data_IF_538908727544
#
_entry.id   IF_538908727544
#
_cell.length_a   1.000
_cell.length_b   1.000
_cell.length_c   1.000
_cell.angle_alpha   90.00
_cell.angle_beta   90.00
_cell.angle_gamma   90.00
#
_symmetry.space_group_name_H-M   'P 1'
#
loop_
_entity.id
_entity.type
_entity.pdbx_description
1 polymer ?
#
# COMPACT_ATOMS: atom_id res chain seq x y z
N UNK A 1 -14.57 6.28 -16.58
CA UNK A 1 -13.28 5.81 -17.13
C UNK A 1 -12.58 4.44 -16.34
N UNK A 2 -12.44 3.16 -17.48
CA UNK A 2 -12.03 2.26 -16.01
C UNK A 2 -11.03 1.63 -16.75
N UNK A 3 -10.18 0.71 -16.23
CA UNK A 3 -8.70 -0.04 -16.67
C UNK A 3 -9.39 -1.66 -16.33
N UNK A 4 -8.72 -2.86 -16.95
CA UNK A 4 -8.23 -3.70 -16.96
C UNK A 4 -6.92 -3.81 -16.22
N UNK A 5 -6.71 -4.55 -15.82
CA UNK A 5 -5.46 -4.49 -14.74
C UNK A 5 -5.15 -5.93 -14.71
N UNK A 6 -3.56 -6.70 -14.99
CA UNK A 6 -2.97 -7.81 -14.38
C UNK A 6 -2.19 -7.62 -13.60
N UNK A 7 -2.89 -8.37 -12.67
CA UNK A 7 -1.58 -8.49 -11.19
C UNK A 7 -1.54 -9.62 -10.47
N UNK A 8 -0.37 -10.50 -9.63
CA UNK A 8 -0.88 -11.64 -9.29
C UNK A 8 -1.29 -12.94 -9.98
N UNK A 9 -1.35 -12.43 -11.30
CA UNK A 9 -1.84 -13.99 -11.83
C UNK A 9 -3.16 -13.78 -12.34
N UNK A 10 -4.12 -12.78 -11.64
CA UNK A 10 -4.78 -12.33 -11.97
C UNK A 10 -5.95 -11.14 -12.64
N UNK A 11 -6.79 -11.14 -13.50
CA UNK A 11 -7.10 -9.59 -14.02
C UNK A 11 -8.30 -9.04 -12.73
N UNK A 12 -8.09 -7.78 -12.91
CA UNK A 12 -9.48 -7.09 -12.29
C UNK A 12 -9.55 -5.66 -13.05
N UNK A 13 -11.05 -5.53 -13.11
CA UNK A 13 -11.53 -3.91 -13.57
C UNK A 13 -11.50 -3.44 -12.63
N UNK A 14 -10.97 -1.93 -12.54
CA UNK A 14 -10.59 -1.00 -11.61
C UNK A 14 -10.93 0.10 -12.47
N UNK A 15 -11.48 0.98 -11.39
CA UNK A 15 -11.94 2.64 -11.47
C UNK A 15 -11.28 3.39 -10.58
N UNK A 16 -10.90 4.91 -10.82
CA UNK A 16 -10.74 5.55 -9.78
C UNK A 16 -11.46 5.63 -8.57
N UNK A 17 -10.60 5.59 -7.52
CA UNK A 17 -11.17 5.14 -6.37
C UNK A 17 -11.33 4.05 -5.69
N UNK A 18 -11.25 3.31 -6.52
CA UNK A 18 -11.75 1.66 -6.22
C UNK A 18 -10.85 0.64 -5.16
N UNK A 19 -11.25 0.25 -4.03
CA UNK A 19 -10.59 -0.68 -3.09
C UNK A 19 -10.72 -1.85 -3.39
N UNK A 20 -9.61 -2.49 -4.07
CA UNK A 20 -9.53 -3.86 -4.58
C UNK A 20 -7.98 -4.77 -3.37
N UNK A 21 -8.58 -5.97 -3.30
CA UNK A 21 -7.92 -7.07 -2.66
C UNK A 21 -6.91 -7.95 -4.12
N UNK A 22 -5.66 -7.62 -3.65
CA UNK A 22 -4.54 -8.48 -4.70
C UNK A 22 -4.03 -9.59 -3.83
N UNK A 23 -2.78 -10.15 -4.83
CA UNK A 23 -1.82 -11.14 -4.05
C UNK A 23 -1.06 -10.11 -3.38
N UNK A 24 0.06 -10.32 -2.12
CA UNK A 24 1.19 -9.80 -1.60
C UNK A 24 1.42 -8.52 -3.05
N UNK A 25 1.77 -7.37 -2.35
CA UNK A 25 2.35 -6.62 -3.23
C UNK A 25 3.64 -5.96 -2.17
N UNK A 26 5.05 -5.55 -3.15
CA UNK A 26 6.33 -5.47 -2.18
C UNK A 26 5.68 -3.91 -1.51
N UNK A 27 6.35 -3.61 -0.55
CA UNK A 27 5.66 -2.06 -0.37
C UNK A 27 5.57 -1.89 1.10
N UNK A 28 5.16 -1.05 1.69
CA UNK A 28 4.89 -0.48 2.92
C UNK A 28 3.51 0.74 2.75
N UNK A 29 2.47 0.02 4.33
CA UNK A 29 0.95 0.66 3.75
C UNK A 29 1.72 2.11 3.66
N UNK A 30 0.76 2.90 2.64
CA UNK A 30 0.72 4.13 2.13
C UNK A 30 1.94 4.31 1.51
N UNK A 31 2.27 3.76 1.11
CA UNK A 31 3.24 3.46 -0.59
C UNK A 31 2.38 3.55 -1.79
N UNK A 32 2.81 4.56 -2.85
CA UNK A 32 2.18 4.16 -3.77
C UNK A 32 2.73 3.39 -4.56
N UNK A 33 2.28 2.70 -5.24
CA UNK A 33 2.78 1.06 -6.14
C UNK A 33 1.77 1.58 -7.71
N UNK A 34 2.95 1.22 -8.95
CA UNK A 34 2.61 1.56 -9.60
C UNK A 34 2.06 0.20 -10.49
N UNK A 35 1.18 -0.01 -11.38
CA UNK A 35 0.69 -1.55 -12.19
C UNK A 35 0.68 -1.00 -13.44
N UNK A 36 1.86 -1.67 -14.19
CA UNK A 36 2.11 -1.40 -15.54
C UNK A 36 1.59 -2.34 -16.28
N UNK A 37 0.96 -3.50 -16.01
CA UNK A 37 0.02 -4.38 -16.25
C UNK A 37 -1.21 -4.51 -17.34
N UNK A 38 -1.59 -3.31 -17.98
CA UNK A 38 -2.64 -2.87 -18.05
C UNK A 38 -3.43 -3.48 -19.90
N UNK A 39 -4.48 -4.19 -19.70
CA UNK A 39 -5.02 -4.78 -20.91
C UNK A 39 -5.97 -4.00 -21.44
N UNK A 40 -6.26 -3.43 -21.07
CA UNK A 40 -7.30 -2.25 -21.94
C UNK A 40 -8.21 -1.13 -20.72
N UNK A 41 -7.82 -0.08 -21.33
CA UNK A 41 -8.39 0.96 -20.79
C UNK A 41 -9.81 1.39 -21.44
N UNK A 42 -11.11 1.54 -20.25
CA UNK A 42 -12.55 1.70 -21.20
C UNK A 42 -12.81 3.12 -20.58
N UNK A 43 -13.21 4.16 -21.41
CA UNK A 43 -13.75 5.31 -21.05
C UNK A 43 -14.75 5.67 -22.50
N UNK A 44 -15.06 6.69 -22.82
CA UNK A 44 -15.56 7.13 -24.06
C UNK A 44 -14.52 6.78 -25.76
N UNK A 45 -13.05 6.33 -25.96
CA UNK A 45 -12.53 5.50 -26.20
C UNK A 45 -11.81 4.11 -25.57
N UNK A 46 -12.47 3.00 -26.14
CA UNK A 46 -11.99 1.77 -25.64
C UNK A 46 -10.58 1.47 -26.75
N UNK A 47 -9.64 1.17 -25.59
CA UNK A 47 -7.90 0.98 -25.87
C UNK A 47 -7.72 -0.04 -25.59
N UNK A 48 -7.63 -1.22 -26.29
CA UNK A 48 -7.30 -2.66 -26.29
C UNK A 48 -5.83 -3.08 -26.21
N UNK A 49 -5.36 -3.47 -25.34
CA UNK A 49 -4.13 -4.17 -25.75
C UNK A 49 -3.36 -5.35 -26.57
N UNK A 50 -2.46 -5.58 -27.36
CA UNK A 50 -1.88 -6.39 -27.69
C UNK A 50 -0.60 -7.30 -27.41
N UNK A 51 0.07 -7.44 -26.19
CA UNK A 51 -0.84 -8.17 -24.97
C UNK A 51 -1.68 -6.87 -23.88
N UNK A 52 -0.55 -5.81 -23.69
CA UNK A 52 -0.53 -4.65 -23.18
C UNK A 52 -0.88 -3.53 -23.59
N UNK A 53 -1.77 -2.10 -23.23
CA UNK A 53 -1.78 -1.02 -23.56
C UNK A 53 -0.33 -0.34 -23.35
N UNK A 54 0.02 -0.01 -24.64
CA UNK A 54 1.36 1.11 -24.72
C UNK A 54 1.18 1.99 -24.07
N UNK A 55 2.07 2.39 -22.84
CA UNK A 55 2.36 3.69 -22.16
C UNK A 55 0.76 3.92 -21.13
N UNK A 56 0.11 2.77 -20.65
CA UNK A 56 -0.89 2.78 -19.92
C UNK A 56 -0.24 2.60 -18.27
N UNK A 57 -0.73 3.11 -17.31
CA UNK A 57 -0.10 2.61 -16.22
C UNK A 57 -1.21 2.57 -15.22
N UNK A 58 -1.28 2.49 -14.46
CA UNK A 58 -2.99 2.39 -13.18
C UNK A 58 -1.81 2.76 -11.66
N UNK A 59 -1.85 3.81 -11.02
CA UNK A 59 -1.48 4.22 -9.67
C UNK A 59 -2.22 3.92 -9.06
N UNK A 60 -1.36 3.39 -7.44
CA UNK A 60 -2.91 3.20 -6.31
C UNK A 60 -2.03 3.43 -5.42
N UNK A 61 -2.65 3.53 -4.01
CA UNK A 61 -2.15 3.34 -2.33
C UNK A 61 -1.98 1.95 -2.43
N UNK A 62 -1.31 1.66 -1.58
CA UNK A 62 -1.11 0.36 -0.29
C UNK A 62 -1.66 0.76 0.62
N UNK A 63 -2.67 0.25 1.04
CA UNK A 63 -3.44 0.74 2.05
C UNK A 63 -3.08 -0.50 3.60
N UNK A 64 -3.38 -1.37 3.39
CA UNK A 64 -2.80 -2.88 4.17
C UNK A 64 -2.44 -3.81 3.49
N UNK A 65 -1.72 -4.60 4.46
CA UNK A 65 -1.89 -5.82 4.01
C UNK A 65 -2.38 -7.18 5.00
N UNK A 66 -2.83 -7.85 4.25
CA UNK A 66 -4.12 -8.78 4.66
C UNK A 66 -3.57 -9.97 4.86
N UNK A 67 -4.36 -10.63 5.36
CA UNK A 67 -4.21 -12.76 5.09
C UNK A 67 -5.43 -13.40 4.59
N UNK A 68 -5.86 -13.67 4.27
CA UNK A 68 -7.09 -14.74 3.69
C UNK A 68 -7.47 -15.54 4.60
N UNK A 69 -8.59 -16.15 4.50
CA UNK A 69 -8.99 -16.82 5.44
C UNK A 69 -7.87 -18.40 5.66
N UNK A 70 -8.22 -19.26 6.51
CA UNK A 70 -7.47 -20.27 7.08
C UNK A 70 -7.80 -21.27 6.25
N UNK A 71 -7.28 -22.09 5.21
CA UNK A 71 -7.61 -23.17 4.36
C UNK A 71 -7.06 -24.33 4.62
N UNK A 72 -7.75 -25.23 5.42
CA UNK A 72 -7.18 -26.31 5.39
C UNK A 72 -7.38 -27.82 5.03
N UNK A 73 -6.16 -27.80 4.77
CA UNK A 73 -5.85 -29.38 4.07
C UNK A 73 -5.64 -30.56 4.89
N UNK A 74 -6.52 -31.52 4.92
CA UNK A 74 -6.55 -32.28 5.82
C UNK A 74 -6.15 -33.84 4.94
N UNK A 75 -5.19 -34.71 5.03
CA UNK A 75 -4.41 -35.56 4.37
C UNK A 75 -4.68 -36.91 5.78
N UNK A 76 -5.64 -38.24 5.53
CA UNK A 76 -6.09 -39.41 5.69
C UNK A 76 -5.68 -40.67 5.16
N UNK A 77 -5.03 -41.58 5.37
CA UNK A 77 -5.07 -42.55 4.73
C UNK A 77 -5.92 -43.88 5.24
N UNK A 78 -6.54 -44.36 4.20
CA UNK A 78 -7.71 -45.34 4.34
C UNK A 78 -7.42 -46.34 5.86
N UNK A 79 -6.25 -46.84 5.68
CA UNK A 79 -5.54 -47.90 6.50
C UNK A 79 -4.31 -46.86 7.07
N UNK A 80 -3.65 -47.76 8.62
CA UNK A 80 -2.39 -47.65 8.63
C UNK A 80 -2.06 -46.10 9.73
N UNK A 81 -3.62 -45.84 10.41
CA UNK A 81 -4.03 -44.40 11.01
C UNK A 81 -3.06 -43.72 11.06
N UNK A 82 -2.88 -43.14 10.16
CA UNK A 82 -2.01 -41.56 9.51
C UNK A 82 -3.05 -40.67 9.08
N UNK A 83 -2.81 -39.53 9.66
CA UNK A 83 -3.77 -38.54 9.76
C UNK A 83 -2.61 -36.96 9.59
N UNK A 84 -2.66 -36.11 9.03
CA UNK A 84 -1.76 -35.03 8.67
C UNK A 84 -2.70 -33.80 8.45
N UNK A 85 -2.91 -32.62 8.87
CA UNK A 85 -3.36 -31.67 9.12
C UNK A 85 -2.24 -30.29 8.63
N UNK A 86 -2.53 -29.34 7.30
CA UNK A 86 -1.95 -28.80 7.36
C UNK A 86 -2.84 -26.95 7.03
N UNK A 87 -2.75 -25.75 7.76
CA UNK A 87 -3.22 -25.04 7.11
C UNK A 87 -2.55 -23.60 6.76
N UNK A 88 -3.20 -23.18 5.95
CA UNK A 88 -2.45 -21.94 5.12
C UNK A 88 -3.06 -20.95 4.79
N UNK A 89 -2.91 -19.37 5.10
CA UNK A 89 -3.28 -18.24 4.73
C UNK A 89 -2.16 -17.65 3.74
N UNK A 90 -3.41 -17.25 2.69
CA UNK A 90 -2.45 -16.18 1.69
C UNK A 90 -2.47 -15.05 1.93
N UNK A 91 -1.32 -14.48 1.64
CA UNK A 91 -0.88 -13.24 1.93
C UNK A 91 -1.42 -12.12 0.84
N UNK A 92 -2.12 -11.60 0.68
CA UNK A 92 -2.74 -10.41 0.10
C UNK A 92 -2.34 -9.12 0.91
N UNK A 93 -2.39 -8.14 -0.24
CA UNK A 93 -2.62 -6.82 0.23
C UNK A 93 -4.04 -5.78 -0.50
N UNK A 94 -4.36 -5.32 0.08
CA UNK A 94 -5.55 -4.48 -0.14
C UNK A 94 -4.42 -2.62 -0.66
N UNK A 95 -5.08 -2.67 -1.84
CA UNK A 95 -5.04 -1.15 -2.58
C UNK A 95 -5.93 -0.08 -2.89
N UNK A 96 -5.73 0.63 -3.00
CA UNK A 96 -6.85 1.90 -3.00
C UNK A 96 -6.09 2.50 -4.57
N UNK A 97 -7.11 2.48 -5.69
CA UNK A 97 -6.71 2.71 -7.55
C UNK A 97 -6.72 4.61 -6.96
N UNK A 98 -5.55 4.98 -7.36
CA UNK A 98 -5.81 6.58 -7.38
C UNK A 98 -6.27 7.02 -8.76
N UNK A 99 -5.31 6.61 -9.96
CA UNK A 99 -5.28 7.23 -11.10
C UNK A 99 -5.02 6.18 -11.60
N UNK A 100 -5.81 6.65 -13.74
CA UNK A 100 -5.62 5.68 -14.32
C UNK A 100 -4.88 6.25 -15.43
N UNK A 101 -3.82 6.31 -15.44
CA UNK A 101 -2.81 7.34 -16.85
C UNK A 101 -2.71 5.82 -18.04
N UNK A 102 -3.09 6.93 -19.13
CA UNK A 102 -3.09 6.37 -20.43
C UNK A 102 -2.09 6.71 -21.35
N UNK A 103 -1.53 7.94 -20.99
CA UNK A 103 -0.19 8.17 -21.80
C UNK A 103 1.05 8.61 -21.50
N UNK A 104 1.62 7.47 -20.86
CA UNK A 104 2.84 7.51 -20.18
C UNK A 104 3.05 8.24 -19.36
N UNK A 105 2.00 9.65 -18.50
CA UNK A 105 2.19 10.17 -17.66
C UNK A 105 2.94 9.23 -16.37
N UNK A 106 3.58 10.16 -15.91
CA UNK A 106 3.92 9.65 -14.27
C UNK A 106 2.74 10.04 -13.49
N UNK A 107 2.68 9.29 -12.61
CA UNK A 107 1.43 9.93 -11.50
C UNK A 107 1.55 11.28 -10.83
N UNK A 108 1.14 12.51 -11.07
CA UNK A 108 1.22 13.29 -10.17
C UNK A 108 1.86 13.35 -8.95
N UNK A 109 2.60 13.60 -8.47
CA UNK A 109 3.14 13.66 -7.09
C UNK A 109 2.17 15.29 -6.72
N UNK A 110 0.88 14.96 -6.38
CA UNK A 110 0.13 16.07 -5.87
C UNK A 110 -0.46 15.43 -4.54
N UNK A 111 0.25 15.59 -3.02
CA UNK A 111 0.31 15.84 -2.07
C UNK A 111 0.24 14.49 -1.13
N UNK A 112 1.73 14.28 -0.88
CA UNK A 112 1.68 14.49 0.76
C UNK A 112 1.09 14.99 1.36
N UNK A 113 0.32 15.14 2.31
CA UNK A 113 -0.02 16.36 3.64
C UNK A 113 1.23 16.84 3.96
N UNK A 114 1.60 17.76 3.59
CA UNK A 114 2.60 18.64 4.23
C UNK A 114 2.49 18.79 6.08
N UNK A 115 3.41 17.84 6.52
CA UNK A 115 3.55 18.27 8.20
C UNK A 115 3.59 18.78 7.77
N UNK A 116 2.46 20.21 8.43
CA UNK A 116 3.04 21.70 8.80
C UNK A 116 4.02 21.31 9.94
N UNK A 117 5.42 21.91 9.91
CA UNK A 117 6.42 21.95 10.64
C UNK A 117 5.37 22.99 11.95
N UNK A 118 5.30 22.29 12.77
CA UNK A 118 4.69 23.41 13.88
C UNK A 118 6.43 23.99 14.23
N UNK A 119 6.36 25.04 14.37
CA UNK A 119 7.38 26.38 14.83
C UNK A 119 8.00 25.34 16.42
N UNK A 120 9.24 25.40 16.12
CA UNK A 120 10.07 25.03 17.05
C UNK A 120 10.04 25.93 18.46
N UNK A 121 9.78 26.12 19.50
CA UNK A 121 9.72 27.09 20.90
C UNK A 121 11.37 27.71 20.93
N UNK A 122 11.18 28.87 20.74
CA UNK A 122 12.53 29.80 20.44
C UNK A 122 13.55 29.65 22.05
N UNK A 123 14.12 29.38 22.06
CA UNK A 123 15.12 29.22 23.73
C UNK A 123 14.82 30.46 23.86
N UNK A 124 14.23 31.06 24.87
CA UNK A 124 14.49 32.30 25.73
C UNK A 124 15.23 31.62 26.41
N UNK A 125 16.51 32.93 26.12
CA UNK A 125 18.11 33.02 27.23
C UNK A 125 16.90 33.99 27.99
N UNK A 126 17.65 33.25 29.62
CA UNK A 126 18.40 34.83 30.32
C UNK A 126 18.56 33.76 31.89
N UNK A 127 19.26 33.79 32.06
CA UNK A 127 20.32 33.71 33.45
C UNK A 127 19.99 35.02 33.76
N UNK A 128 20.26 35.10 35.37
CA UNK A 128 21.28 35.03 36.19
C UNK A 128 20.53 34.63 37.27
N UNK A 129 22.24 34.24 38.16
CA UNK A 129 23.19 34.07 39.20
C UNK A 129 23.53 35.55 39.78
N UNK A 130 22.78 35.86 41.19
CA UNK A 130 23.83 34.84 42.28
C UNK A 130 23.25 35.59 43.47
N UNK A 131 23.67 34.94 44.44
CA UNK A 131 23.14 34.82 45.71
C UNK A 131 23.67 34.08 46.79
N UNK A 132 24.76 33.54 46.99
CA UNK A 132 25.73 33.83 47.91
C UNK A 132 25.07 33.22 49.70
N UNK A 133 25.99 32.79 50.33
CA UNK A 133 26.06 32.90 51.55
C UNK A 133 25.05 31.97 52.81
N UNK A 134 25.47 30.91 53.44
CA UNK A 134 26.24 30.86 54.38
C UNK A 134 25.95 29.76 54.92
N UNK A 135 26.78 28.90 55.36
CA UNK A 135 27.61 27.82 56.53
C UNK A 135 27.67 28.33 57.69
N UNK A 136 27.99 27.65 58.50
CA UNK A 136 27.58 26.86 59.47
C UNK A 136 27.42 27.62 60.86
N UNK A 137 27.76 26.87 62.19
CA UNK A 137 27.88 25.50 62.69
C UNK A 137 27.46 24.83 63.59
N UNK A 138 27.47 23.33 64.11
CA UNK A 138 27.99 22.89 65.74
C UNK A 138 27.40 20.97 65.43
#
# INVERSE_FOLDING_TARGET
MFAVIKTGGKQYRVAAEDVITVGRVAGEPGDRVELGEVLMVGGDQVVVGSPLVAGASVAAELVKHSRGDKVIAFKKRRRKNSRRKRGHRQELSVIRITEILTDGRRPSQESAPSQESAPAPEPAAAAPEPGEASAPPA
#
